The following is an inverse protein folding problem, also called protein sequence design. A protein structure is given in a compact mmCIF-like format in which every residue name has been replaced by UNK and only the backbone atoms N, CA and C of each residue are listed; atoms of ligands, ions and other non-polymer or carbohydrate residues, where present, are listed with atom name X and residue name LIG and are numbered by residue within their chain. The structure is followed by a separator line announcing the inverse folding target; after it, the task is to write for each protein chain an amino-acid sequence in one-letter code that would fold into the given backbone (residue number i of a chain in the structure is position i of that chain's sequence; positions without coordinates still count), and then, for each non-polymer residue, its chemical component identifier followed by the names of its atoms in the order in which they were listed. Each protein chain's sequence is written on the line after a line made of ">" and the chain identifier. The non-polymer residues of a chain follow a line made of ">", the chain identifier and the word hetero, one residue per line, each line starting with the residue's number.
data_IF_397151301576
#
_entry.id   IF_397151301576
#
_cell.length_a   1.000
_cell.length_b   1.000
_cell.length_c   1.000
_cell.angle_alpha   90.00
_cell.angle_beta   90.00
_cell.angle_gamma   90.00
#
_symmetry.space_group_name_H-M   'P 1'
#
loop_
_entity.id
_entity.type
_entity.pdbx_description
1 polymer ?
#
# COMPACT_ATOMS: atom_id res chain seq x y z
N UNK A 1 -26.57 -14.58 3.66
CA UNK A 1 -26.01 -12.84 4.19
C UNK A 1 -24.87 -12.48 3.65
N UNK A 2 -24.82 -11.51 3.07
CA UNK A 2 -23.62 -10.61 3.05
C UNK A 2 -23.27 -9.48 3.65
N UNK A 3 -23.29 -9.31 4.58
CA UNK A 3 -23.85 -7.78 5.61
C UNK A 3 -22.12 -7.36 5.65
N UNK A 4 -22.74 -6.00 4.93
CA UNK A 4 -21.47 -4.88 5.14
C UNK A 4 -20.01 -4.61 4.62
N UNK A 5 -19.89 -4.30 3.52
CA UNK A 5 -18.17 -4.68 3.28
C UNK A 5 -17.73 -3.29 4.75
N UNK A 6 -17.16 -4.17 5.53
CA UNK A 6 -16.61 -3.24 6.28
C UNK A 6 -15.02 -2.48 5.72
N UNK A 7 -15.24 -1.08 5.79
CA UNK A 7 -13.82 -0.31 5.22
C UNK A 7 -13.35 0.31 6.78
N UNK A 8 -11.93 0.02 6.27
CA UNK A 8 -11.17 0.29 7.20
C UNK A 8 -11.54 2.29 7.44
N UNK A 9 -11.63 2.25 8.37
CA UNK A 9 -11.57 4.28 8.65
C UNK A 9 -10.24 5.08 9.31
N UNK A 10 -9.40 4.88 8.50
CA UNK A 10 -7.92 5.71 8.82
C UNK A 10 -8.50 7.32 9.29
N UNK A 11 -8.36 7.53 10.61
CA UNK A 11 -8.28 8.79 11.28
C UNK A 11 -7.14 9.72 10.17
N UNK A 12 -7.82 10.83 9.29
CA UNK A 12 -6.82 11.92 8.64
C UNK A 12 -6.85 13.11 9.08
N UNK A 13 -5.62 13.87 9.43
CA UNK A 13 -5.82 14.67 10.16
C UNK A 13 -5.60 15.51 9.06
N UNK A 14 -6.41 16.42 8.59
CA UNK A 14 -5.68 17.24 6.97
C UNK A 14 -7.27 18.12 6.44
N UNK A 15 -6.75 19.21 5.63
CA UNK A 15 -8.19 19.54 4.78
C UNK A 15 -8.32 18.12 4.05
N UNK A 16 -9.92 18.38 3.18
CA UNK A 16 -10.48 17.13 2.31
C UNK A 16 -9.65 16.73 1.13
N UNK A 17 -8.95 15.87 1.10
CA UNK A 17 -7.62 15.46 0.23
C UNK A 17 -9.05 14.42 -1.03
N UNK A 18 -9.79 15.16 -1.61
CA UNK A 18 -10.51 14.13 -2.43
C UNK A 18 -9.39 13.20 -3.34
N UNK A 19 -7.81 14.36 -3.74
CA UNK A 19 -7.37 12.81 -4.79
C UNK A 19 -7.02 11.39 -3.81
N UNK A 20 -6.84 11.94 -2.46
CA UNK A 20 -7.12 10.23 -2.08
C UNK A 20 -7.63 9.21 -2.18
N UNK A 21 -9.07 10.22 -1.84
CA UNK A 21 -10.20 9.10 -1.86
C UNK A 21 -10.68 8.47 -3.33
N UNK A 22 -9.60 8.64 -4.39
CA UNK A 22 -9.58 8.59 -5.51
C UNK A 22 -8.48 7.45 -5.82
N UNK A 23 -7.58 7.02 -4.95
CA UNK A 23 -6.91 5.76 -4.94
C UNK A 23 -7.71 4.40 -3.85
N UNK A 24 -7.44 3.43 -4.71
CA UNK A 24 -7.58 1.94 -4.01
C UNK A 24 -6.78 1.59 -3.42
N UNK A 25 -6.87 1.80 -2.04
CA UNK A 25 -5.96 1.52 -0.77
C UNK A 25 -6.40 0.56 -0.13
N UNK A 26 -5.80 -0.40 -0.02
CA UNK A 26 -6.92 -1.58 0.42
C UNK A 26 -5.53 -2.15 1.38
N UNK A 27 -5.99 -2.74 2.36
CA UNK A 27 -5.11 -3.75 3.58
C UNK A 27 -4.71 -4.56 2.75
N UNK A 28 -2.94 -5.22 3.26
CA UNK A 28 -2.63 -6.02 2.53
C UNK A 28 -1.84 -6.65 3.30
N UNK A 29 -1.37 -8.54 3.09
CA UNK A 29 -0.65 -9.05 4.01
C UNK A 29 0.64 -9.37 3.35
N UNK A 30 1.77 -8.99 4.26
CA UNK A 30 3.06 -9.85 3.34
C UNK A 30 2.81 -11.31 3.63
N UNK A 31 3.09 -11.88 2.34
CA UNK A 31 3.50 -13.55 2.39
C UNK A 31 4.54 -13.65 2.94
N UNK A 32 5.28 -13.36 1.41
CA UNK A 32 6.59 -13.76 1.48
C UNK A 32 7.63 -12.49 1.40
N UNK A 33 9.09 -11.84 1.73
CA UNK A 33 9.92 -11.19 1.32
C UNK A 33 10.85 -11.67 1.45
N UNK A 34 11.82 -11.16 -0.13
CA UNK A 34 12.79 -11.15 0.11
C UNK A 34 13.53 -10.69 -0.35
N UNK A 35 15.04 -10.12 -0.74
CA UNK A 35 15.68 -9.16 -0.87
C UNK A 35 15.84 -8.82 -2.67
N UNK A 36 16.04 -7.98 -3.27
CA UNK A 36 16.22 -7.64 -4.74
C UNK A 36 17.26 -8.05 -5.42
N UNK A 37 17.17 -9.22 -6.21
CA UNK A 37 19.07 -9.96 -6.94
C UNK A 37 20.12 -8.77 -7.51
N UNK A 38 19.20 -7.11 -8.22
CA UNK A 38 19.95 -6.46 -8.90
C UNK A 38 19.95 -5.17 -7.60
N UNK A 39 19.41 -5.37 -6.61
CA UNK A 39 18.98 -3.94 -5.60
C UNK A 39 19.35 -4.40 -4.60
N UNK A 40 20.17 -3.15 -3.95
CA UNK A 40 20.64 -3.74 -1.88
C UNK A 40 19.76 -2.58 -1.62
N UNK A 41 18.60 -1.91 -1.98
CA UNK A 41 17.86 -0.56 -1.86
C UNK A 41 16.69 -1.64 -1.83
N UNK A 42 16.01 -2.50 -2.19
CA UNK A 42 14.87 -3.05 -2.67
C UNK A 42 14.62 -4.24 -1.80
N UNK A 43 13.54 -4.38 -1.09
CA UNK A 43 12.87 -5.56 -1.27
C UNK A 43 11.85 -6.21 -2.13
N UNK A 44 11.29 -7.52 -2.69
CA UNK A 44 10.34 -7.94 -3.18
C UNK A 44 9.64 -8.45 -2.35
N UNK A 45 8.52 -8.08 -2.56
CA UNK A 45 7.26 -8.61 -1.60
C UNK A 45 6.01 -9.07 -2.53
N UNK A 46 5.28 -10.44 -2.03
CA UNK A 46 4.37 -11.15 -2.57
C UNK A 46 3.44 -10.60 -1.08
N UNK A 47 2.29 -9.83 -1.52
CA UNK A 47 1.33 -9.01 -0.60
C UNK A 47 0.22 -9.50 -1.29
N UNK A 48 -0.71 -10.44 -0.13
CA UNK A 48 -2.09 -10.56 -0.35
C UNK A 48 -2.59 -8.76 -0.29
N UNK A 49 -3.57 -8.67 -1.07
CA UNK A 49 -4.59 -7.69 -0.42
C UNK A 49 -5.89 -8.11 -1.42
N UNK A 50 -6.31 -9.72 -1.04
CA UNK A 50 -7.89 -10.41 -0.72
C UNK A 50 -7.99 -10.16 -2.56
N UNK A 51 -7.58 -10.40 -3.57
CA UNK A 51 -7.68 -11.01 -4.78
C UNK A 51 -7.13 -12.07 -5.30
N UNK A 52 -7.45 -12.69 -6.31
CA UNK A 52 -7.00 -14.17 -6.06
C UNK A 52 -5.65 -14.80 -6.77
N UNK A 53 -5.06 -13.97 -6.74
CA UNK A 53 -3.39 -13.72 -6.52
C UNK A 53 -2.54 -12.73 -6.01
N UNK A 54 -2.12 -13.19 -4.79
CA UNK A 54 -1.17 -12.30 -4.70
C UNK A 54 0.14 -11.40 -5.72
N UNK A 55 0.10 -9.82 -5.06
CA UNK A 55 0.89 -9.14 -6.00
C UNK A 55 2.42 -9.12 -5.38
N UNK A 56 3.11 -9.07 -6.62
CA UNK A 56 4.64 -8.78 -6.54
C UNK A 56 4.63 -7.10 -5.94
N UNK A 57 5.11 -7.36 -5.49
CA UNK A 57 5.55 -5.60 -5.02
C UNK A 57 7.34 -5.33 -4.74
N UNK A 58 7.55 -4.20 -5.28
CA UNK A 58 8.56 -4.17 -4.88
C UNK A 58 8.88 -2.49 -4.11
N UNK A 59 9.40 -2.73 -2.83
CA UNK A 59 9.46 -1.82 -1.44
C UNK A 59 10.59 -1.09 -1.19
N UNK A 60 10.84 0.24 -1.51
CA UNK A 60 12.37 0.64 -1.46
C UNK A 60 12.62 1.02 0.09
N UNK A 61 12.65 -0.20 1.04
CA UNK A 61 13.20 0.45 2.36
C UNK A 61 14.08 -0.80 2.88
N UNK A 62 14.82 -1.36 2.07
CA UNK A 62 15.68 -2.07 2.81
C UNK A 62 17.14 -1.58 3.53
N UNK A 63 16.82 -0.62 3.56
CA UNK A 63 17.82 0.37 4.85
C UNK A 63 17.06 0.37 5.99
N UNK A 64 16.03 0.27 6.28
CA UNK A 64 15.15 0.09 7.32
C UNK A 64 14.75 -0.95 7.97
N UNK A 65 14.74 -2.21 7.67
CA UNK A 65 14.10 -3.61 7.70
C UNK A 65 15.24 -4.00 7.02
N UNK A 66 15.94 -5.15 7.75
CA UNK A 66 17.16 -5.94 7.95
C UNK A 66 16.80 -7.22 7.50
N UNK A 67 15.65 -7.80 8.07
CA UNK A 67 15.54 -9.39 8.23
C UNK A 67 13.97 -9.24 7.15
N UNK A 68 13.94 -10.50 6.64
CA UNK A 68 12.71 -11.14 6.02
C UNK A 68 11.38 -11.11 7.05
N UNK A 69 11.71 -11.97 8.28
CA UNK A 69 11.07 -11.89 9.54
C UNK A 69 10.20 -10.76 10.20
N UNK A 70 11.04 -9.56 10.07
CA UNK A 70 10.15 -8.06 9.82
C UNK A 70 9.03 -7.74 9.21
N UNK A 71 9.32 -8.37 8.01
CA UNK A 71 7.88 -7.84 7.00
C UNK A 71 6.61 -9.10 6.71
N UNK A 72 7.68 -10.51 6.81
CA UNK A 72 6.98 -12.03 6.44
C UNK A 72 5.30 -11.48 7.93
N UNK A 73 4.26 -11.15 7.24
CA UNK A 73 2.98 -11.92 8.07
C UNK A 73 2.74 -10.16 8.99
N UNK A 74 3.13 -9.46 8.21
CA UNK A 74 2.95 -7.90 8.76
C UNK A 74 1.62 -7.47 7.72
N UNK A 75 0.64 -7.07 8.39
CA UNK A 75 -0.25 -6.10 7.95
C UNK A 75 0.08 -4.64 7.14
N UNK A 76 -0.06 -4.45 6.29
CA UNK A 76 0.40 -3.28 5.57
C UNK A 76 -0.80 -2.38 4.88
N UNK A 77 -0.74 -1.14 4.04
CA UNK A 77 -1.76 -0.47 3.31
C UNK A 77 -0.88 -0.14 1.55
N UNK A 78 -1.83 -1.01 0.91
CA UNK A 78 -1.11 -0.90 -0.62
C UNK A 78 -2.22 0.07 -1.34
N UNK A 79 -1.09 0.69 -2.31
CA UNK A 79 -2.22 1.64 -2.85
C UNK A 79 -2.35 0.42 -4.71
N UNK A 80 -3.27 0.17 -4.96
CA UNK A 80 -3.84 -1.31 -5.73
C UNK A 80 -4.23 -0.50 -7.60
N UNK A 81 -4.82 1.07 -7.02
CA UNK A 81 -4.76 1.21 -8.72
C UNK A 81 -3.48 2.09 -9.32
N UNK A 82 -2.38 1.65 -9.06
CA UNK A 82 -0.99 2.42 -9.75
C UNK A 82 -1.12 1.62 -11.22
N UNK A 83 -0.52 2.27 -12.02
CA UNK A 83 0.24 1.54 -12.94
C UNK A 83 1.20 0.94 -12.48
N UNK A 84 1.59 -0.45 -13.06
CA UNK A 84 2.40 -1.31 -13.16
C UNK A 84 4.23 -0.90 -13.40
N UNK A 85 4.71 -0.98 -12.50
CA UNK A 85 6.09 -0.62 -12.84
C UNK A 85 7.06 -1.79 -12.41
N UNK A 86 8.31 -1.44 -13.09
CA UNK A 86 9.56 -2.19 -12.99
C UNK A 86 10.40 -1.36 -12.35
N UNK A 87 10.91 -1.92 -10.99
CA UNK A 87 11.89 -0.85 -10.21
C UNK A 87 12.59 -2.36 -9.70
N UNK A 88 14.27 -2.05 -10.50
CA UNK A 88 15.13 -2.64 -10.67
C UNK A 88 15.33 -3.89 -11.52
N UNK A 89 14.37 -3.78 -12.45
CA UNK A 89 13.63 -5.10 -13.36
C UNK A 89 12.25 -5.55 -12.64
N UNK A 90 12.51 -6.00 -11.41
CA UNK A 90 11.34 -6.83 -10.50
C UNK A 90 9.44 -5.76 -10.89
N UNK A 91 8.95 -6.49 -11.31
CA UNK A 91 7.43 -6.04 -11.30
C UNK A 91 6.63 -5.21 -10.52
N UNK A 92 6.34 -4.42 -9.76
CA UNK A 92 5.91 -3.35 -9.24
C UNK A 92 3.93 -3.41 -9.47
N UNK A 93 3.43 -4.35 -8.62
CA UNK A 93 1.86 -3.83 -9.32
C UNK A 93 0.76 -3.22 -7.89
N UNK A 94 1.69 -2.08 -7.35
CA UNK A 94 1.63 -1.54 -5.86
C UNK A 94 2.65 -0.78 -5.53
N UNK A 95 2.20 -0.26 -4.18
CA UNK A 95 3.30 0.58 -3.62
C UNK A 95 2.71 0.38 -2.27
N UNK A 96 3.67 -0.10 -1.27
CA UNK A 96 3.10 0.17 0.17
C UNK A 96 3.41 1.70 0.51
N UNK A 97 2.39 1.87 1.41
CA UNK A 97 2.14 2.67 2.00
C UNK A 97 2.97 2.81 3.40
N UNK A 98 3.93 3.51 3.46
CA UNK A 98 4.63 3.90 4.61
C UNK A 98 5.20 5.30 5.18
N UNK A 99 4.76 5.63 6.60
CA UNK A 99 5.38 6.76 7.24
C UNK A 99 6.60 7.34 7.58
N UNK A 100 7.01 8.16 7.33
CA UNK A 100 8.67 8.62 7.51
C UNK A 100 8.66 9.95 8.12
N UNK A 101 9.75 9.95 9.00
CA UNK A 101 10.08 11.08 9.68
C UNK A 101 10.50 12.49 8.67
N UNK A 102 10.49 13.44 8.87
CA UNK A 102 10.82 14.70 8.43
C UNK A 102 12.25 14.77 7.57
N UNK A 103 12.71 13.76 8.40
CA UNK A 103 14.49 13.67 7.54
C UNK A 103 14.94 12.25 7.16
N UNK A 104 13.46 11.92 6.96
CA UNK A 104 13.96 10.03 6.52
C UNK A 104 15.05 9.14 7.53
N UNK A 105 15.18 9.52 8.67
CA UNK A 105 15.84 8.59 9.59
C UNK A 105 14.76 7.39 9.62
N UNK A 106 14.00 7.45 9.99
CA UNK A 106 12.70 6.40 10.17
C UNK A 106 11.74 6.18 9.35
N UNK A 107 11.34 4.96 8.77
CA UNK A 107 10.30 4.51 8.26
C UNK A 107 9.95 3.49 8.76
N UNK A 108 8.13 3.57 8.39
CA UNK A 108 7.38 2.69 9.73
C UNK A 108 6.57 2.40 8.89
N UNK A 109 5.92 1.31 8.21
CA UNK A 109 4.32 0.76 7.85
C UNK A 109 2.98 1.66 8.48
N UNK A 110 2.56 1.79 7.65
CA UNK A 110 1.27 2.53 7.97
C UNK A 110 0.21 1.31 8.48
N UNK A 111 0.21 1.02 9.61
CA UNK A 111 -0.31 -0.40 10.56
C UNK A 111 -2.22 -0.37 10.24
N UNK A 112 -2.48 -1.25 9.53
CA UNK A 112 -4.54 -0.81 9.53
C UNK A 112 -4.58 -1.71 10.81
N UNK A 113 -5.83 -1.71 11.44
CA UNK A 113 -6.53 -1.81 12.77
C UNK A 113 -6.34 -3.46 12.43
N UNK A 114 -5.81 -3.82 13.99
CA UNK A 114 -5.83 -5.20 14.32
C UNK A 114 -6.94 -6.24 13.22
N UNK A 115 -8.10 -6.13 13.53
CA UNK A 115 -9.39 -6.29 13.16
C UNK A 115 -9.57 -6.73 11.38
N UNK A 116 -8.52 -5.83 11.03
CA UNK A 116 -8.78 -5.59 9.54
C UNK A 116 -8.10 -6.73 8.63
N UNK A 117 -9.19 -7.02 7.42
CA UNK A 117 -9.26 -8.31 6.37
C UNK A 117 -7.94 -7.61 5.05
N UNK A 118 -7.17 -8.80 5.06
CA UNK A 118 -6.84 -8.74 3.55
C UNK A 118 -7.60 -7.86 2.22
N UNK A 119 -7.34 -7.30 2.01
CA UNK A 119 -8.36 -7.05 0.59
C UNK A 119 -9.62 -5.71 0.60
N UNK A 120 -9.58 -5.69 2.64
CA UNK A 120 -10.62 -4.40 2.62
C UNK A 120 -10.17 -2.84 2.22
N UNK A 121 -10.77 -2.50 1.58
CA UNK A 121 -10.92 -1.10 1.39
C UNK A 121 -10.38 0.13 1.99
N UNK A 122 -9.67 0.84 2.48
CA UNK A 122 -8.95 1.82 2.98
C UNK A 122 -9.94 3.34 2.83
N UNK A 123 -10.38 3.89 4.00
CA UNK A 123 -10.90 4.91 3.70
C UNK A 123 -10.55 5.80 4.43
N UNK A 124 -10.33 8.12 4.74
CA UNK A 124 -10.39 8.69 5.64
C UNK A 124 -11.40 8.69 6.33
N UNK A 125 -12.13 8.81 7.74
CA UNK A 125 -13.04 9.01 8.07
C UNK A 125 -13.76 10.01 7.78
N UNK A 126 -14.89 10.60 7.56
CA UNK A 126 -15.60 11.67 6.95
C UNK A 126 -15.76 11.80 5.57
N UNK A 127 -14.83 11.50 4.70
CA UNK A 127 -14.85 11.96 3.10
C UNK A 127 -15.80 10.10 2.53
N UNK A 128 -16.23 11.00 1.34
CA UNK A 128 -17.30 10.06 0.94
C UNK A 128 -16.01 9.06 0.27
N UNK A 129 -16.49 8.03 -0.31
CA UNK A 129 -15.88 6.76 -0.81
C UNK A 129 -16.51 6.53 -2.47
N UNK A 130 -15.97 7.27 -3.20
CA UNK A 130 -15.94 7.15 -4.52
C UNK A 130 -15.88 6.12 -5.34
N UNK A 131 -16.27 5.74 -6.26
CA UNK A 131 -15.01 4.61 -7.13
C UNK A 131 -13.98 4.91 -7.49
N UNK A 132 -12.77 3.85 -7.12
CA UNK A 132 -11.42 4.28 -7.74
C UNK A 132 -11.19 4.55 -8.90
N UNK A 133 -10.53 5.52 -9.21
CA UNK A 133 -9.87 5.80 -10.23
C UNK A 133 -9.33 5.26 -11.33
N UNK A 134 -9.34 5.11 -12.09
CA UNK A 134 -8.46 3.79 -13.00
C UNK A 134 -7.16 4.41 -13.09
N UNK A 135 -6.08 3.43 -13.48
CA UNK A 135 -4.73 3.76 -13.44
C UNK A 135 -3.75 4.70 -14.50
N UNK A 136 -5.06 5.31 -15.60
CA UNK A 136 -4.65 6.44 -16.05
C UNK A 136 -4.84 7.51 -15.42
N UNK A 137 -6.01 7.67 -14.71
CA UNK A 137 -6.52 8.66 -14.00
C UNK A 137 -5.62 8.81 -12.91
N UNK A 138 -5.06 7.88 -12.21
CA UNK A 138 -4.16 8.11 -10.93
C UNK A 138 -2.77 8.95 -11.58
N UNK A 139 -1.96 8.27 -13.02
CA UNK A 139 -0.79 8.80 -13.39
C UNK A 139 -1.51 10.21 -14.13
N UNK A 140 -2.50 10.48 -14.61
CA UNK A 140 -2.31 12.14 -15.29
C UNK A 140 -2.69 13.18 -14.20
N UNK A 141 -3.45 12.94 -13.82
CA UNK A 141 -3.78 13.86 -12.58
C UNK A 141 -3.02 13.78 -11.06
N UNK A 142 -1.84 13.07 -11.56
CA UNK A 142 -0.33 12.92 -10.06
C UNK A 142 -1.22 12.72 -8.67
N UNK A 143 -2.33 12.26 -8.54
CA UNK A 143 -3.28 11.98 -7.68
C UNK A 143 -2.16 11.91 -5.86
N UNK A 144 -0.93 10.81 -6.23
CA UNK A 144 -0.41 10.40 -5.34
C UNK A 144 0.65 12.18 -4.91
N UNK A 145 1.11 12.86 -5.26
CA UNK A 145 1.46 14.10 -5.35
C UNK A 145 0.67 15.36 -5.11
N UNK A 146 -0.58 15.21 -5.01
CA UNK A 146 -1.60 16.95 -4.53
C UNK A 146 -1.89 16.41 -3.04
#
# INVERSE_FOLDING_TARGET
>A
VRPGRSSVRLMCEGPRNEPFALLDVRVGKILEAWPHPDSEKLWCEKIDVGEEEPREIASGIRAYYESKEELEGKAVLVVCNLKPAKLGGFPSNGMVLCGSSENKAVVEFVEPPPEAVPGERVVCEGWEMPEPASPNQVKKKKILEA
#
